data_IF_525043114236
#
_entry.id   IF_525043114236
#
_cell.length_a   1.000
_cell.length_b   1.000
_cell.length_c   1.000
_cell.angle_alpha   90.00
_cell.angle_beta   90.00
_cell.angle_gamma   90.00
#
_symmetry.space_group_name_H-M   'P 1'
#
loop_
_entity.id
_entity.type
_entity.pdbx_description
1 polymer ?
#
# COMPACT_ATOMS: atom_id res chain seq x y z
N UNK A 1 -34.03 7.91 7.85
CA UNK A 1 -34.31 6.01 7.87
C UNK A 1 -34.02 5.60 6.49
N UNK A 2 -33.28 4.78 6.45
CA UNK A 2 -32.15 4.18 5.08
C UNK A 2 -30.99 3.49 5.53
N UNK A 3 -31.36 2.69 6.94
CA UNK A 3 -30.23 1.98 7.22
C UNK A 3 -30.03 0.40 6.72
N UNK A 4 -30.49 0.02 5.54
CA UNK A 4 -30.90 -1.32 4.71
C UNK A 4 -29.82 -1.68 3.88
N UNK A 5 -29.30 -0.41 3.75
CA UNK A 5 -28.04 -0.72 2.24
C UNK A 5 -26.52 -0.64 2.60
N UNK A 6 -26.38 -1.26 3.78
CA UNK A 6 -25.06 -0.44 4.68
C UNK A 6 -24.82 -1.95 5.21
N UNK A 7 -23.52 -2.07 4.71
CA UNK A 7 -22.70 -3.22 5.99
C UNK A 7 -21.62 -3.06 6.29
N UNK A 8 -21.25 -3.64 7.03
CA UNK A 8 -19.85 -3.26 7.90
C UNK A 8 -18.56 -3.64 6.61
N UNK A 9 -17.37 -3.77 6.96
CA UNK A 9 -16.10 -3.92 6.00
C UNK A 9 -14.89 -3.51 6.95
N UNK A 10 -14.40 -4.50 7.46
CA UNK A 10 -13.16 -4.34 7.97
C UNK A 10 -11.83 -3.87 7.04
N UNK A 11 -11.78 -3.10 7.66
CA UNK A 11 -9.88 -2.34 6.93
C UNK A 11 -8.94 -2.80 7.09
N UNK A 12 -8.07 -3.75 5.65
CA UNK A 12 -7.06 -3.99 6.19
C UNK A 12 -6.23 -3.42 5.98
N UNK A 13 -6.76 -1.92 5.37
CA UNK A 13 -5.32 -0.78 5.17
C UNK A 13 -4.97 0.12 6.46
N UNK A 14 -4.03 0.49 6.80
CA UNK A 14 -3.43 1.49 8.12
C UNK A 14 -3.98 2.86 7.48
N UNK A 15 -4.33 3.25 6.16
CA UNK A 15 -4.96 4.30 6.51
C UNK A 15 -6.68 4.26 5.42
N UNK A 16 -7.79 4.29 6.57
CA UNK A 16 -8.82 4.58 6.53
C UNK A 16 -9.44 5.43 5.21
N UNK A 17 -8.70 6.78 4.76
CA UNK A 17 -9.23 7.50 4.33
C UNK A 17 -8.77 7.14 2.84
N UNK A 18 -8.54 6.54 3.07
CA UNK A 18 -7.56 5.68 1.03
C UNK A 18 -8.93 4.86 0.64
N UNK A 19 -10.07 4.52 0.87
CA UNK A 19 -11.11 4.27 -0.13
C UNK A 19 -12.24 5.04 -0.19
N UNK A 20 -12.13 5.71 0.54
CA UNK A 20 -13.18 7.00 0.87
C UNK A 20 -13.26 8.28 -0.17
N UNK A 21 -11.99 8.50 -1.05
CA UNK A 21 -11.80 9.01 -2.27
C UNK A 21 -12.49 8.70 -3.83
N UNK A 22 -12.59 7.37 -3.50
CA UNK A 22 -13.02 6.25 -4.55
C UNK A 22 -14.20 5.98 -5.02
N UNK A 23 -15.57 7.00 -4.42
CA UNK A 23 -17.10 6.90 -4.48
C UNK A 23 -17.00 6.87 -5.73
N UNK A 24 -17.27 5.49 -6.73
CA UNK A 24 -18.28 5.59 -7.47
C UNK A 24 -17.00 4.47 -8.18
N UNK A 25 -16.45 4.41 -8.03
CA UNK A 25 -14.69 3.01 -8.56
C UNK A 25 -15.55 1.52 -8.18
N UNK A 26 -15.21 0.89 -9.46
CA UNK A 26 -15.56 -0.25 -9.49
C UNK A 26 -14.70 -1.31 -8.42
N UNK A 27 -15.11 -1.89 -7.43
CA UNK A 27 -14.39 -2.82 -6.61
C UNK A 27 -14.40 -3.82 -6.98
N UNK A 28 -14.15 -5.26 -7.01
CA UNK A 28 -13.75 -6.56 -6.76
C UNK A 28 -14.17 -7.33 -5.60
N UNK A 29 -15.28 -7.78 -5.47
CA UNK A 29 -15.62 -8.66 -4.19
C UNK A 29 -14.93 -10.08 -4.66
N UNK A 30 -14.17 -10.79 -3.75
CA UNK A 30 -13.59 -11.68 -4.20
C UNK A 30 -13.62 -13.01 -2.50
N UNK A 31 -14.87 -13.80 -3.01
CA UNK A 31 -15.02 -15.04 -2.27
C UNK A 31 -14.17 -15.68 -1.65
N UNK A 32 -13.54 -16.08 -0.35
CA UNK A 32 -12.70 -17.55 -0.13
C UNK A 32 -12.47 -18.86 -1.12
N UNK A 33 -13.51 -19.03 -1.97
CA UNK A 33 -13.59 -20.02 -3.06
C UNK A 33 -13.05 -19.67 -3.97
N UNK A 34 -12.52 -18.03 -4.65
CA UNK A 34 -11.84 -17.73 -5.60
C UNK A 34 -13.36 -17.24 -6.10
N UNK A 35 -14.28 -16.88 -6.26
CA UNK A 35 -15.19 -16.41 -7.15
C UNK A 35 -15.17 -14.94 -7.09
N UNK A 36 -15.12 -13.87 -8.10
CA UNK A 36 -14.83 -12.91 -8.16
C UNK A 36 -16.25 -11.97 -9.17
N UNK A 37 -16.31 -10.90 -7.94
CA UNK A 37 -17.56 -10.23 -8.65
C UNK A 37 -17.39 -8.85 -8.70
N UNK A 38 -17.30 -8.11 -9.44
CA UNK A 38 -17.11 -6.75 -9.73
C UNK A 38 -18.76 -6.12 -9.39
N UNK A 39 -18.13 -4.68 -8.48
CA UNK A 39 -19.15 -3.84 -8.07
C UNK A 39 -18.86 -2.37 -7.29
N UNK A 40 -20.03 -1.60 -8.32
CA UNK A 40 -19.72 -0.23 -8.25
C UNK A 40 -19.85 0.17 -6.42
N UNK A 41 -19.04 0.73 -5.81
CA UNK A 41 -19.28 1.11 -4.30
C UNK A 41 -20.44 2.75 -4.92
N UNK A 42 -21.18 2.36 -3.98
CA UNK A 42 -22.41 3.52 -3.96
C UNK A 42 -21.98 4.81 -2.37
N UNK A 43 -21.85 4.17 -1.82
CA UNK A 43 -21.23 4.69 -0.73
C UNK A 43 -20.71 4.32 0.09
N UNK A 44 -19.49 4.86 1.00
CA UNK A 44 -19.21 4.77 2.18
C UNK A 44 -18.39 5.58 3.42
N UNK A 45 -18.85 5.20 4.86
CA UNK A 45 -19.03 5.81 5.96
C UNK A 45 -18.08 5.43 6.65
N UNK A 46 -17.03 6.38 7.46
CA UNK A 46 -16.51 5.82 8.63
C UNK A 46 -17.66 5.65 9.56
N UNK A 47 -17.23 4.64 10.43
CA UNK A 47 -17.33 3.99 12.08
C UNK A 47 -16.70 4.99 12.80
N UNK A 48 -17.29 5.03 13.89
CA UNK A 48 -16.90 5.63 15.10
C UNK A 48 -15.60 4.70 15.54
N UNK A 49 -15.32 3.38 15.05
CA UNK A 49 -14.66 2.76 15.46
C UNK A 49 -13.38 2.91 14.24
N UNK A 50 -12.07 2.37 14.76
CA UNK A 50 -10.91 2.53 13.83
C UNK A 50 -10.68 1.60 12.89
N UNK A 51 -11.30 0.80 12.78
CA UNK A 51 -10.58 -0.83 11.69
C UNK A 51 -11.98 -0.38 11.22
N UNK A 52 -13.11 -0.33 10.80
CA UNK A 52 -14.44 -0.54 10.07
C UNK A 52 -14.83 0.54 9.49
N UNK A 53 -15.66 0.04 8.08
CA UNK A 53 -15.91 0.87 7.17
C UNK A 53 -17.59 0.50 7.12
N UNK A 54 -18.51 1.39 6.84
CA UNK A 54 -19.89 1.22 6.20
C UNK A 54 -19.91 1.28 4.80
N UNK A 55 -19.81 0.50 4.28
CA UNK A 55 -20.10 0.43 2.34
C UNK A 55 -21.64 -0.03 2.38
N UNK A 56 -21.82 0.88 1.08
CA UNK A 56 -22.20 0.26 -0.14
C UNK A 56 -22.34 0.21 -1.16
N UNK A 57 -22.87 -1.02 -1.86
CA UNK A 57 -22.42 -1.38 -3.28
C UNK A 57 -24.08 -1.73 -3.95
N UNK A 58 -23.31 -1.79 -5.34
CA UNK A 58 -24.87 -1.76 -6.22
C UNK A 58 -25.17 -2.74 -6.16
N UNK A 59 -26.33 -3.42 -5.96
CA UNK A 59 -26.67 -4.69 -5.85
C UNK A 59 -26.20 -5.46 -4.71
N UNK A 60 -25.98 -4.94 -3.99
CA UNK A 60 -26.05 -5.71 -2.29
C UNK A 60 -26.62 -4.69 -1.03
N UNK A 61 -27.94 -4.34 -1.68
CA UNK A 61 -29.64 -3.40 -0.97
C UNK A 61 -29.83 -4.18 0.21
N UNK A 62 -29.83 -5.80 0.33
CA UNK A 62 -30.54 -6.41 1.70
C UNK A 62 -29.65 -6.97 2.82
N UNK A 63 -29.80 -7.06 4.30
CA UNK A 63 -29.10 -7.63 4.99
C UNK A 63 -28.85 -9.57 4.21
N UNK A 64 -30.30 -10.19 3.83
CA UNK A 64 -29.46 -11.45 2.66
C UNK A 64 -28.43 -11.02 2.54
N UNK A 65 -28.49 -10.17 0.83
CA UNK A 65 -27.80 -10.22 0.32
C UNK A 65 -26.31 -9.62 0.62
N UNK A 66 -26.17 -8.91 1.74
CA UNK A 66 -25.02 -8.74 2.42
C UNK A 66 -24.04 -9.93 3.44
N UNK A 67 -25.06 -10.75 3.64
CA UNK A 67 -24.93 -11.86 4.63
C UNK A 67 -24.41 -13.28 3.86
N UNK A 68 -24.66 -13.24 2.25
CA UNK A 68 -24.06 -14.05 1.41
C UNK A 68 -22.59 -13.86 1.16
N UNK A 69 -22.44 -12.18 1.00
CA UNK A 69 -20.98 -12.18 1.06
C UNK A 69 -20.03 -12.08 2.21
N UNK A 70 -21.06 -12.49 3.16
CA UNK A 70 -19.97 -12.40 4.68
C UNK A 70 -18.86 -12.82 4.25
N UNK A 71 -17.24 -12.44 5.23
CA UNK A 71 -16.10 -12.86 4.75
C UNK A 71 -15.54 -13.08 3.15
N UNK A 72 -15.84 -12.47 2.08
CA UNK A 72 -15.34 -12.09 0.78
C UNK A 72 -14.46 -10.59 1.01
N UNK A 73 -13.41 -10.35 0.33
CA UNK A 73 -12.16 -9.54 0.55
C UNK A 73 -12.88 -8.38 -0.45
N UNK A 74 -12.82 -7.05 -0.39
CA UNK A 74 -12.82 -6.26 -0.74
C UNK A 74 -11.67 -5.66 -1.61
N UNK A 75 -11.71 -5.52 -3.37
CA UNK A 75 -10.09 -4.91 -3.73
C UNK A 75 -10.66 -4.25 -4.75
N UNK A 76 -9.79 -3.13 -4.85
CA UNK A 76 -10.06 -2.43 -6.21
C UNK A 76 -10.02 -2.95 -7.69
N UNK A 77 -10.67 -3.30 -8.60
CA UNK A 77 -11.45 -3.95 -9.43
C UNK A 77 -10.11 -3.96 -10.79
N UNK A 78 -10.24 -2.26 -11.06
CA UNK A 78 -8.98 -2.16 -11.74
C UNK A 78 -8.09 -1.25 -11.18
N UNK A 79 -7.28 -1.80 -9.96
CA UNK A 79 -5.66 -0.77 -9.54
C UNK A 79 -5.14 -1.03 -10.71
N UNK A 80 -5.01 -0.57 -11.54
CA UNK A 80 -3.82 0.51 -12.24
C UNK A 80 -3.32 0.75 -10.64
N UNK A 81 -1.60 0.50 -10.59
CA UNK A 81 -0.57 0.26 -9.36
C UNK A 81 -1.35 1.59 -8.79
N UNK A 82 -1.74 1.79 -7.40
CA UNK A 82 -2.45 2.74 -6.55
C UNK A 82 -0.81 3.64 -6.91
N UNK A 83 -0.87 5.12 -7.68
CA UNK A 83 -0.03 5.59 -7.35
C UNK A 83 0.21 6.81 -6.45
N UNK A 84 0.67 6.94 -5.26
CA UNK A 84 0.62 7.73 -4.03
C UNK A 84 0.65 9.16 -4.91
N UNK A 85 -0.44 10.43 -4.43
CA UNK A 85 -0.45 11.81 -4.85
C UNK A 85 0.58 12.56 -4.15
N UNK A 86 1.36 11.56 -3.39
CA UNK A 86 2.37 12.38 -2.68
C UNK A 86 3.44 12.05 -3.17
N UNK A 87 4.45 12.63 -3.15
CA UNK A 87 5.94 12.27 -3.70
C UNK A 87 6.61 12.07 -2.84
N UNK A 88 6.35 12.01 -1.36
CA UNK A 88 7.22 11.25 -0.29
C UNK A 88 6.36 10.30 0.07
N UNK A 89 5.13 9.62 -0.48
CA UNK A 89 4.62 8.55 0.33
C UNK A 89 5.17 7.19 -0.54
N UNK A 90 5.33 6.38 -0.26
CA UNK A 90 5.64 5.25 -1.50
C UNK A 90 5.29 4.08 -1.35
N UNK A 91 5.10 2.91 -2.34
CA UNK A 91 4.56 1.97 -2.11
C UNK A 91 5.68 1.04 -1.63
N UNK A 92 5.28 0.15 -0.39
CA UNK A 92 6.91 -0.75 0.00
C UNK A 92 7.33 -1.70 -1.14
N UNK A 93 6.20 -2.46 -1.71
CA UNK A 93 6.24 -3.43 -2.85
C UNK A 93 6.98 -2.54 -4.08
N UNK A 94 6.81 -1.29 -4.18
CA UNK A 94 7.51 -0.46 -5.40
C UNK A 94 8.87 -0.17 -5.21
N UNK A 95 9.27 -0.41 -4.55
CA UNK A 95 10.96 -0.21 -3.70
C UNK A 95 11.45 -1.13 -4.10
N UNK A 96 10.65 -2.55 -4.02
CA UNK A 96 11.80 -3.66 -4.12
C UNK A 96 12.39 -4.39 -5.40
N UNK A 97 13.62 -3.79 -5.34
CA UNK A 97 14.41 -4.09 -6.69
C UNK A 97 14.68 -2.99 -7.49
N UNK A 98 14.77 -1.73 -6.70
CA UNK A 98 14.89 -1.00 -7.31
C UNK A 98 16.65 -0.59 -7.31
N UNK A 99 17.18 -0.20 -8.25
CA UNK A 99 18.49 0.02 -7.98
C UNK A 99 19.45 0.75 -6.83
N UNK A 100 19.93 0.91 -6.12
CA UNK A 100 20.14 1.82 -4.99
C UNK A 100 21.95 2.33 -5.32
N UNK A 101 22.00 3.69 -5.35
CA UNK A 101 22.50 4.66 -6.14
C UNK A 101 23.11 5.27 -5.08
N UNK A 102 24.65 5.43 -4.66
CA UNK A 102 25.61 6.27 -4.01
C UNK A 102 25.42 7.78 -4.39
N UNK A 103 24.71 8.80 -3.65
CA UNK A 103 24.59 10.12 -4.36
C UNK A 103 25.52 11.16 -4.43
N UNK A 104 26.62 10.82 -3.39
CA UNK A 104 27.70 11.89 -3.62
C UNK A 104 28.31 11.35 -5.01
N UNK A 105 28.87 9.36 -5.10
CA UNK A 105 29.70 9.21 -6.27
C UNK A 105 29.19 8.97 -7.18
N UNK A 106 27.46 8.80 -7.24
CA UNK A 106 26.64 8.03 -8.49
C UNK A 106 27.40 6.55 -8.86
N UNK A 107 27.55 6.07 -7.73
CA UNK A 107 27.94 4.62 -8.07
C UNK A 107 26.74 3.85 -7.44
N UNK A 108 26.39 2.66 -8.03
CA UNK A 108 25.40 1.21 -7.80
C UNK A 108 26.41 0.74 -6.61
N UNK A 109 25.86 0.66 -5.68
CA UNK A 109 26.17 0.21 -4.72
C UNK A 109 25.20 -1.20 -4.03
N UNK A 110 23.94 -1.38 -4.87
CA UNK A 110 23.65 -2.53 -4.67
C UNK A 110 21.61 -2.47 -4.99
N UNK A 111 20.86 -3.48 -4.64
CA UNK A 111 19.45 -3.58 -4.99
C UNK A 111 18.64 -3.50 -4.01
N UNK A 112 17.58 -2.68 -3.67
CA UNK A 112 16.77 -2.81 -2.73
C UNK A 112 15.93 -4.30 -2.84
N UNK A 113 16.51 -5.06 -1.49
CA UNK A 113 16.21 -6.55 -1.52
C UNK A 113 14.89 -6.47 0.08
N UNK A 114 14.51 -5.73 0.41
CA UNK A 114 13.47 -5.16 1.34
C UNK A 114 12.96 -4.20 1.66
N UNK A 115 12.00 -3.86 2.76
CA UNK A 115 11.42 -2.75 3.96
C UNK A 115 11.38 -3.46 4.92
N UNK A 116 11.67 -2.97 6.11
CA UNK A 116 10.96 -3.67 7.35
C UNK A 116 10.27 -2.19 8.07
N UNK A 117 9.07 -2.29 8.29
CA UNK A 117 7.93 -1.31 9.01
C UNK A 117 8.73 -1.65 10.75
N UNK A 118 9.17 -0.79 11.59
CA UNK A 118 9.31 -0.78 13.04
C UNK A 118 9.11 -0.09 13.50
N UNK A 119 8.15 -0.49 14.80
CA UNK A 119 8.03 0.49 16.01
C UNK A 119 8.92 1.54 16.00
N UNK A 120 9.27 3.29 15.87
CA UNK A 120 10.18 3.78 16.07
C UNK A 120 10.76 4.55 14.34
N UNK A 121 10.85 3.30 13.52
CA UNK A 121 11.39 4.16 12.37
C UNK A 121 11.54 2.85 11.18
N UNK A 122 11.53 3.10 10.12
CA UNK A 122 11.44 2.05 9.23
C UNK A 122 12.65 1.87 8.76
N UNK A 123 12.97 0.96 8.04
CA UNK A 123 14.21 0.09 7.67
C UNK A 123 14.44 0.05 6.27
N UNK A 124 14.78 0.28 5.76
CA UNK A 124 15.06 -0.16 3.87
C UNK A 124 16.38 -1.40 4.23
N UNK A 125 16.22 -2.28 3.19
CA UNK A 125 17.04 -3.23 3.47
C UNK A 125 17.50 -3.24 1.76
N UNK A 126 19.41 -3.43 1.96
CA UNK A 126 19.60 -3.37 0.39
C UNK A 126 20.74 -4.36 0.34
N UNK A 127 20.70 -5.50 -0.76
CA UNK A 127 21.67 -6.03 -1.00
C UNK A 127 22.60 -5.49 -1.82
N UNK A 128 23.66 -5.74 -0.84
CA UNK A 128 24.86 -5.24 -1.89
C UNK A 128 26.02 -6.05 -1.94
N UNK A 129 26.30 -6.85 -3.33
CA UNK A 129 26.89 -8.22 -3.89
C UNK A 129 26.57 -9.08 -2.49
N UNK A 130 25.49 -9.39 -1.91
CA UNK A 130 25.21 -10.36 -1.40
C UNK A 130 25.59 -10.37 0.39
N UNK A 131 25.59 -8.98 0.78
CA UNK A 131 25.25 -8.55 2.06
C UNK A 131 24.31 -7.81 2.11
N UNK A 132 23.50 -8.07 2.93
CA UNK A 132 22.23 -7.12 3.72
C UNK A 132 22.85 -5.94 4.19
N UNK A 133 22.53 -4.64 3.89
CA UNK A 133 22.82 -3.81 4.49
C UNK A 133 21.63 -2.87 4.69
N UNK A 134 21.53 -2.50 6.31
CA UNK A 134 19.77 -1.92 6.85
C UNK A 134 20.50 -0.94 6.84
N UNK A 135 19.28 0.23 6.02
CA UNK A 135 19.32 1.98 6.23
C UNK A 135 18.26 2.70 6.82
N UNK A 136 18.46 2.79 7.43
CA UNK A 136 17.26 3.89 8.34
C UNK A 136 16.49 4.60 7.10
N UNK A 137 15.24 4.57 6.92
CA UNK A 137 14.65 5.14 6.04
C UNK A 137 13.96 6.59 6.19
N UNK A 138 15.09 7.15 6.17
CA UNK A 138 14.92 9.03 6.47
C UNK A 138 15.78 9.77 5.25
N UNK A 139 15.11 11.11 5.31
CA UNK A 139 15.46 11.73 3.89
C UNK A 139 17.37 12.08 3.80
N UNK A 140 18.05 12.34 5.53
CA UNK A 140 19.39 12.31 5.84
C UNK A 140 20.15 11.38 4.82
N UNK A 141 19.42 10.17 5.12
CA UNK A 141 20.59 8.79 4.53
C UNK A 141 19.80 8.75 3.42
N UNK A 142 18.21 8.54 2.64
CA UNK A 142 17.45 8.16 1.52
C UNK A 142 16.93 9.55 0.92
N UNK A 143 18.00 10.39 0.53
CA UNK A 143 17.48 11.63 0.03
C UNK A 143 16.58 12.07 -0.71
N UNK A 144 16.56 10.70 -2.02
CA UNK A 144 15.57 10.67 -3.29
C UNK A 144 15.53 9.29 -3.59
N UNK A 145 13.72 9.23 -3.94
CA UNK A 145 13.65 8.10 -4.23
C UNK A 145 13.67 8.23 -6.44
N UNK A 146 13.42 7.93 -6.96
CA UNK A 146 13.22 7.83 -8.33
C UNK A 146 12.59 7.33 -8.86
N UNK A 147 11.54 6.99 -8.87
CA UNK A 147 10.25 5.95 -9.83
C UNK A 147 10.44 5.90 -11.22
N UNK A 148 11.01 7.00 -11.85
CA UNK A 148 10.66 6.92 -13.39
C UNK A 148 12.09 6.00 -13.42
N UNK A 149 13.12 6.76 -12.85
CA UNK A 149 14.54 5.80 -13.29
C UNK A 149 14.75 4.10 -12.55
N UNK A 150 13.43 4.09 -10.95
CA UNK A 150 13.62 2.83 -10.70
C UNK A 150 15.11 3.29 -9.87
N UNK A 151 15.50 4.10 -8.82
CA UNK A 151 16.60 4.41 -8.51
C UNK A 151 16.14 4.67 -6.97
N UNK A 152 16.65 4.49 -6.23
CA UNK A 152 16.72 4.68 -4.29
C UNK A 152 18.23 5.51 -4.61
N UNK A 153 18.33 6.56 -3.76
CA UNK A 153 19.62 7.27 -3.59
C UNK A 153 19.98 7.43 -2.59
N UNK A 154 20.80 7.10 -1.75
CA UNK A 154 21.16 6.83 -0.59
C UNK A 154 22.91 7.68 -0.33
N UNK A 155 22.86 7.65 0.76
CA UNK A 155 24.47 8.39 1.46
C UNK A 155 24.90 7.43 1.72
N UNK A 156 25.84 6.54 1.01
CA UNK A 156 26.58 5.18 1.07
C UNK A 156 27.86 5.39 2.14
N UNK A 157 28.51 6.23 2.17
CA UNK A 157 30.08 6.34 2.84
C UNK A 157 29.46 6.77 3.84
N UNK A 158 28.11 6.97 4.31
CA UNK A 158 27.92 6.36 6.43
C UNK A 158 27.32 4.97 6.77
N UNK A 159 27.09 4.63 5.44
CA UNK A 159 26.64 2.76 5.58
C UNK A 159 27.47 1.76 5.36
N UNK A 160 28.70 2.06 4.62
CA UNK A 160 29.48 1.26 3.73
C UNK A 160 30.61 0.09 4.51
N UNK A 161 30.16 -1.05 4.57
CA UNK A 161 30.38 -2.27 5.69
C UNK A 161 31.74 -2.31 5.51
N UNK A 162 32.01 -1.69 4.43
CA UNK A 162 33.81 -2.00 3.57
C UNK A 162 34.68 -1.11 3.87
N UNK A 163 34.03 0.02 4.13
CA UNK A 163 34.78 1.45 4.68
C UNK A 163 35.99 1.24 5.56
#
# INVERSE_FOLDING_TARGET
MGAERFFFAHLLSDNPNRFLKDLGATFVLKSPLGAIEPRKLLECKKTEGKDSLLLSLEGIDSPESAKERSGWAICLGNALPWVPTDENVYLISDLEGMSVIDIDSGQSVGVVSGFYERPGQDILSVDSNGVEVLVPFVEPLVPLVDRNAREVHVRWKVLDPSA
#
